data_IF_985531833147
#
_entry.id   IF_985531833147
#
_cell.length_a   1.000
_cell.length_b   1.000
_cell.length_c   1.000
_cell.angle_alpha   90.00
_cell.angle_beta   90.00
_cell.angle_gamma   90.00
#
_symmetry.space_group_name_H-M   'P 1'
#
loop_
_entity.id
_entity.type
_entity.pdbx_description
1 polymer ?
#
# COMPACT_ATOMS: atom_id res chain seq x y z
N UNK A 1 -35.74 -13.19 -23.99
CA UNK A 1 -35.70 -11.98 -24.48
C UNK A 1 -35.14 -10.87 -23.18
N UNK A 2 -33.84 -10.52 -22.95
CA UNK A 2 -32.15 -10.21 -23.60
C UNK A 2 -32.26 -9.36 -22.22
N UNK A 3 -30.69 -10.30 -22.09
CA UNK A 3 -29.31 -9.59 -22.32
C UNK A 3 -28.80 -8.54 -20.82
N UNK A 4 -28.56 -9.52 -20.03
CA UNK A 4 -27.38 -8.92 -19.30
C UNK A 4 -25.96 -9.17 -19.53
N UNK A 5 -25.16 -7.83 -20.05
CA UNK A 5 -24.01 -8.05 -20.19
C UNK A 5 -23.45 -7.05 -19.22
N UNK A 6 -22.94 -8.16 -18.30
CA UNK A 6 -21.65 -7.96 -17.17
C UNK A 6 -20.66 -6.97 -17.60
N UNK A 7 -20.53 -6.42 -17.99
CA UNK A 7 -19.16 -5.49 -18.38
C UNK A 7 -18.09 -6.05 -16.60
N UNK A 8 -17.73 -7.03 -16.97
CA UNK A 8 -16.30 -6.96 -16.54
C UNK A 8 -15.17 -6.60 -16.65
N UNK A 9 -15.08 -5.29 -16.77
CA UNK A 9 -14.00 -4.36 -16.50
C UNK A 9 -12.35 -4.86 -16.67
N UNK A 10 -12.11 -5.92 -17.56
CA UNK A 10 -10.62 -5.64 -17.34
C UNK A 10 -9.97 -4.81 -18.00
N UNK A 11 -9.27 -3.98 -17.31
CA UNK A 11 -8.73 -2.57 -18.26
C UNK A 11 -7.26 -2.71 -17.43
N UNK A 12 -6.39 -4.03 -18.58
CA UNK A 12 -4.55 -3.75 -18.82
C UNK A 12 -4.82 -3.88 -20.39
N UNK A 13 -3.73 -2.16 -20.77
CA UNK A 13 -3.85 -2.53 -21.85
C UNK A 13 -2.29 -3.37 -22.52
N UNK A 14 -2.81 -3.96 -23.45
CA UNK A 14 -2.14 -4.88 -23.76
C UNK A 14 0.12 -4.30 -23.69
N UNK A 15 0.31 -3.10 -23.95
CA UNK A 15 1.42 -2.85 -23.46
C UNK A 15 1.80 -3.17 -22.61
N UNK A 16 1.14 -4.10 -21.19
CA UNK A 16 1.83 -4.20 -19.54
C UNK A 16 2.02 -5.55 -19.97
N UNK A 17 2.17 -6.58 -20.41
CA UNK A 17 2.38 -7.64 -20.27
C UNK A 17 3.83 -8.05 -20.72
N UNK A 18 4.97 -7.56 -22.12
CA UNK A 18 6.48 -7.26 -22.07
C UNK A 18 6.92 -5.74 -20.66
N UNK A 19 6.35 -5.45 -20.54
CA UNK A 19 7.00 -4.29 -19.35
C UNK A 19 6.81 -5.09 -17.70
N UNK A 20 5.65 -5.95 -18.18
CA UNK A 20 5.62 -6.46 -16.32
C UNK A 20 6.89 -8.10 -16.64
N UNK A 21 7.52 -8.26 -17.37
CA UNK A 21 8.45 -9.24 -17.63
C UNK A 21 9.93 -8.60 -17.44
N UNK A 22 9.92 -7.21 -17.50
CA UNK A 22 11.28 -6.78 -17.43
C UNK A 22 11.43 -6.36 -15.68
N UNK A 23 10.04 -5.80 -15.32
CA UNK A 23 10.10 -5.60 -13.84
C UNK A 23 10.72 -6.68 -12.97
N UNK A 24 11.85 -6.53 -11.67
CA UNK A 24 12.23 -7.23 -10.88
C UNK A 24 10.84 -7.69 -10.09
N UNK A 25 10.99 -8.92 -9.48
CA UNK A 25 10.49 -9.78 -8.76
C UNK A 25 10.54 -10.03 -7.29
N UNK A 26 11.71 -10.27 -7.41
CA UNK A 26 12.39 -10.25 -5.79
C UNK A 26 13.76 -9.11 -5.74
N UNK A 27 13.91 -9.16 -4.25
CA UNK A 27 14.83 -8.17 -3.96
C UNK A 27 16.58 -7.91 -4.52
N UNK A 28 16.63 -9.33 -5.31
CA UNK A 28 17.60 -9.49 -5.67
C UNK A 28 18.25 -8.75 -6.89
N UNK A 29 16.77 -8.96 -7.80
CA UNK A 29 16.55 -8.52 -9.40
C UNK A 29 16.99 -7.12 -9.27
N UNK A 30 16.32 -6.21 -7.68
CA UNK A 30 16.57 -4.70 -7.99
C UNK A 30 17.93 -4.22 -8.02
N UNK A 31 17.73 -3.06 -8.39
CA UNK A 31 19.19 -2.63 -8.69
C UNK A 31 19.51 -1.48 -8.05
N UNK A 32 20.24 -1.28 -7.53
CA UNK A 32 20.20 -0.47 -6.51
C UNK A 32 20.21 -0.45 -5.45
N UNK A 33 20.35 0.98 -4.74
CA UNK A 33 19.90 0.64 -3.07
C UNK A 33 20.53 -0.15 -1.83
N UNK A 34 21.71 -0.47 -1.91
CA UNK A 34 22.54 -1.78 -2.00
C UNK A 34 21.97 -1.86 0.00
N UNK A 35 21.89 -0.48 0.63
CA UNK A 35 21.40 -0.29 2.23
C UNK A 35 20.01 -0.88 2.34
N UNK A 36 19.18 -0.44 1.59
CA UNK A 36 17.80 -0.50 1.23
C UNK A 36 17.46 -2.08 1.32
N UNK A 37 18.31 -2.24 0.64
CA UNK A 37 18.08 -4.20 0.32
C UNK A 37 18.26 -5.37 1.49
N UNK A 38 19.30 -4.69 1.89
CA UNK A 38 20.02 -4.90 3.38
C UNK A 38 18.98 -5.05 4.09
N UNK A 39 18.80 -4.03 4.62
CA UNK A 39 17.78 -3.57 5.64
C UNK A 39 16.14 -5.09 5.38
N UNK A 40 15.75 -4.25 4.15
CA UNK A 40 14.43 -4.79 3.92
C UNK A 40 14.77 -6.57 4.08
N UNK A 41 16.01 -6.82 3.60
CA UNK A 41 16.13 -8.79 3.89
C UNK A 41 15.69 -9.01 5.03
N UNK A 42 16.41 -8.34 6.27
CA UNK A 42 16.45 -8.33 7.75
C UNK A 42 14.71 -8.15 7.68
N UNK A 43 14.09 -7.26 7.65
CA UNK A 43 12.65 -7.23 8.54
C UNK A 43 11.94 -8.17 7.60
N UNK A 44 12.00 -8.67 6.44
CA UNK A 44 11.26 -10.03 6.08
C UNK A 44 11.47 -10.95 6.20
N UNK A 45 12.75 -10.87 6.62
CA UNK A 45 13.01 -12.50 7.73
C UNK A 45 12.58 -12.58 8.71
N UNK A 46 12.85 -11.55 9.59
CA UNK A 46 12.15 -11.38 10.75
C UNK A 46 10.68 -11.52 11.08
N UNK A 47 9.65 -11.09 9.87
CA UNK A 47 8.12 -11.31 9.99
C UNK A 47 7.92 -12.51 9.26
N UNK A 48 8.82 -13.29 9.31
CA UNK A 48 8.36 -14.18 8.21
C UNK A 48 8.58 -15.70 9.99
N UNK A 49 10.09 -15.17 10.41
CA UNK A 49 10.11 -16.16 11.57
C UNK A 49 8.73 -15.75 12.42
N UNK A 50 8.70 -14.55 12.95
CA UNK A 50 7.52 -13.99 13.89
C UNK A 50 6.23 -14.67 13.45
N UNK A 51 5.82 -15.13 11.93
CA UNK A 51 4.73 -15.15 11.24
C UNK A 51 4.02 -14.18 11.23
N UNK A 52 4.18 -12.91 11.81
CA UNK A 52 3.70 -12.01 11.73
C UNK A 52 3.70 -10.99 10.39
N UNK A 53 3.17 -9.88 9.96
CA UNK A 53 2.97 -9.08 8.58
C UNK A 53 3.97 -8.10 9.21
N UNK A 54 4.76 -7.73 7.92
CA UNK A 54 5.56 -6.71 8.10
C UNK A 54 5.17 -5.29 8.59
N UNK A 55 6.02 -4.86 9.46
CA UNK A 55 5.70 -3.02 9.64
C UNK A 55 5.17 -2.55 8.92
N UNK A 56 4.56 -1.63 8.38
CA UNK A 56 4.18 -0.65 7.44
C UNK A 56 5.71 0.07 6.99
N UNK A 57 5.27 -0.03 5.43
CA UNK A 57 6.57 0.59 5.28
C UNK A 57 6.40 2.33 4.34
N UNK A 58 7.58 3.26 5.05
CA UNK A 58 7.35 4.62 4.28
C UNK A 58 8.27 4.63 3.04
N UNK A 59 8.27 4.71 1.47
CA UNK A 59 8.72 5.07 0.53
C UNK A 59 8.34 6.70 0.38
N UNK A 60 10.36 7.40 0.25
CA UNK A 60 9.76 8.62 -0.28
C UNK A 60 10.98 8.79 -1.33
N UNK A 61 10.81 9.63 -2.67
CA UNK A 61 11.82 9.83 -3.64
C UNK A 61 11.72 10.37 -4.80
N UNK A 62 12.20 10.77 -5.29
CA UNK A 62 11.64 11.19 -6.64
C UNK A 62 11.47 10.22 -7.81
N UNK A 63 10.49 10.42 -8.35
CA UNK A 63 10.10 9.47 -9.28
C UNK A 63 10.56 9.13 -10.58
N UNK A 64 10.49 7.41 -10.50
CA UNK A 64 10.93 6.75 -11.40
C UNK A 64 12.14 5.59 -11.02
N UNK A 65 12.27 5.84 -9.42
CA UNK A 65 13.06 4.93 -8.68
C UNK A 65 12.78 3.87 -8.28
N UNK A 66 11.40 3.34 -8.85
CA UNK A 66 10.74 2.24 -8.18
C UNK A 66 10.03 1.68 -7.15
N UNK A 67 9.86 2.92 -6.63
CA UNK A 67 8.66 2.33 -5.32
C UNK A 67 7.73 1.73 -5.68
N UNK A 68 6.79 1.50 -6.50
CA UNK A 68 5.59 0.58 -6.99
C UNK A 68 6.14 -0.73 -6.64
N UNK A 69 7.52 -0.68 -8.23
CA UNK A 69 8.14 -2.27 -8.17
C UNK A 69 8.91 -2.73 -6.57
N UNK A 70 9.11 -1.90 -5.56
CA UNK A 70 9.99 -2.37 -4.65
C UNK A 70 8.70 -2.82 -3.28
N UNK A 71 6.99 -2.14 -3.39
CA UNK A 71 6.27 -2.48 -2.98
C UNK A 71 5.39 -3.86 -2.98
N UNK A 72 5.60 -4.00 -4.84
CA UNK A 72 5.24 -5.23 -5.36
C UNK A 72 6.26 -6.50 -5.02
N UNK A 73 7.56 -6.09 -4.57
CA UNK A 73 9.16 -6.86 -4.43
C UNK A 73 8.60 -7.68 -2.75
N UNK A 74 8.39 -6.53 -2.20
CA UNK A 74 7.89 -6.93 -0.64
C UNK A 74 7.03 -7.75 -0.67
N UNK A 75 5.89 -7.87 -1.31
CA UNK A 75 4.63 -8.92 -1.36
C UNK A 75 5.19 -10.53 -2.16
N UNK A 76 5.96 -10.33 -2.99
CA UNK A 76 6.34 -11.34 -3.60
C UNK A 76 7.45 -11.73 -2.64
N UNK A 77 7.99 -11.06 -1.97
CA UNK A 77 9.03 -11.99 -0.91
C UNK A 77 8.69 -12.55 0.29
N UNK A 78 7.17 -11.91 0.67
CA UNK A 78 6.39 -12.47 1.70
C UNK A 78 6.02 -13.40 1.23
N UNK A 79 5.30 -13.56 0.10
CA UNK A 79 4.57 -14.83 -0.91
C UNK A 79 3.45 -14.33 -0.04
N UNK A 80 2.62 -13.11 -0.12
CA UNK A 80 1.19 -12.46 0.07
C UNK A 80 0.63 -12.00 -1.03
N UNK A 81 -0.92 -11.87 -1.13
CA UNK A 81 -1.07 -10.62 -1.90
C UNK A 81 -1.10 -9.56 -1.98
N UNK A 82 -1.37 -8.65 -3.18
CA UNK A 82 -0.67 -7.66 -3.26
C UNK A 82 -1.82 -6.50 -4.05
N UNK A 83 -2.26 -5.45 -3.15
CA UNK A 83 -3.54 -4.78 -3.81
C UNK A 83 -2.58 -2.79 -3.97
N UNK A 84 -2.88 -2.57 -4.86
CA UNK A 84 -2.16 -1.56 -5.20
C UNK A 84 -3.38 0.14 -5.29
N UNK A 85 -3.08 1.04 -5.16
CA UNK A 85 -4.13 2.24 -5.23
C UNK A 85 -3.03 3.33 -5.49
N UNK A 86 -3.67 4.42 -5.59
CA UNK A 86 -3.71 5.90 -5.53
C UNK A 86 -4.08 6.93 -4.70
N UNK A 87 -3.55 7.52 -4.12
CA UNK A 87 -4.36 8.71 -2.81
C UNK A 87 -5.27 9.51 -3.75
N UNK A 88 -5.29 9.85 -5.15
CA UNK A 88 -6.03 10.65 -6.02
C UNK A 88 -7.59 9.86 -6.19
N UNK A 89 -7.23 8.63 -6.57
CA UNK A 89 -8.75 7.11 -6.03
C UNK A 89 -9.27 7.42 -5.18
N UNK A 90 -8.86 7.68 -4.16
CA UNK A 90 -8.96 7.39 -2.91
C UNK A 90 -10.02 8.60 -2.17
N UNK A 91 -11.29 9.14 -3.29
CA UNK A 91 -11.64 10.34 -2.81
C UNK A 91 -12.65 10.89 -2.05
N UNK A 92 -13.10 9.19 -1.07
CA UNK A 92 -14.47 9.78 -0.30
C UNK A 92 -13.79 8.35 1.14
N UNK A 93 -14.50 8.33 2.24
CA UNK A 93 -13.50 7.47 3.06
C UNK A 93 -14.46 6.21 2.39
N UNK A 94 -15.74 6.21 2.05
CA UNK A 94 -15.90 4.81 1.93
C UNK A 94 -14.89 4.59 0.37
N UNK A 95 -14.28 4.89 -0.43
CA UNK A 95 -13.12 3.85 -1.08
C UNK A 95 -12.06 3.51 -0.85
N UNK A 96 -11.81 3.96 0.76
CA UNK A 96 -10.75 3.47 1.17
C UNK A 96 -11.06 2.18 2.47
N UNK A 97 -12.42 2.26 2.43
CA UNK A 97 -13.27 1.29 3.59
C UNK A 97 -13.33 -0.13 2.65
N UNK A 98 -13.85 0.58 1.10
CA UNK A 98 -14.26 -0.59 0.49
C UNK A 98 -12.72 -1.67 0.72
N UNK A 99 -11.78 -1.09 0.24
CA UNK A 99 -10.38 -1.39 -0.61
C UNK A 99 -10.16 -2.33 1.03
N UNK A 100 -10.22 -2.35 2.01
CA UNK A 100 -9.96 -2.75 3.74
C UNK A 100 -10.29 -3.37 3.76
N UNK A 101 -11.53 -3.85 3.84
CA UNK A 101 -12.79 -4.65 4.09
C UNK A 101 -12.16 -5.86 3.18
N UNK A 102 -12.00 -5.79 1.83
CA UNK A 102 -11.59 -6.88 0.99
C UNK A 102 -10.12 -7.69 1.26
N UNK A 103 -9.59 -6.33 2.18
CA UNK A 103 -8.08 -7.38 2.37
C UNK A 103 -7.77 -8.56 2.94
N UNK A 104 -7.29 -9.56 2.65
CA UNK A 104 -6.74 -10.68 2.86
C UNK A 104 -5.48 -10.90 4.23
N UNK A 105 -5.45 -11.43 4.76
CA UNK A 105 -4.61 -11.55 5.76
C UNK A 105 -2.93 -11.88 5.16
N UNK A 106 -2.12 -10.73 5.55
CA UNK A 106 -1.02 -10.51 5.54
C UNK A 106 -0.64 -9.38 4.06
N UNK A 107 -1.81 -9.38 3.47
CA UNK A 107 -1.72 -8.37 2.04
C UNK A 107 -0.96 -7.27 2.32
N UNK A 108 0.37 -7.05 1.53
CA UNK A 108 1.03 -5.74 0.75
C UNK A 108 -0.23 -4.51 0.33
N UNK A 109 -0.62 -3.46 1.02
CA UNK A 109 -1.42 -2.66 0.24
C UNK A 109 -0.73 -1.46 0.17
N UNK A 110 -0.44 -1.33 -0.84
CA UNK A 110 0.48 0.17 -1.88
C UNK A 110 -0.71 1.17 -2.17
N UNK A 111 -0.69 1.92 -1.54
CA UNK A 111 -0.97 3.79 -1.83
C UNK A 111 0.47 4.79 -2.45
N UNK A 112 -0.26 5.07 -3.66
CA UNK A 112 0.89 5.98 -4.51
C UNK A 112 0.69 6.92 -3.82
N UNK A 113 1.58 8.39 -4.20
CA UNK A 113 1.46 9.80 -4.06
C UNK A 113 0.76 9.88 -2.53
N UNK A 114 0.86 8.98 -1.51
CA UNK A 114 -0.19 8.89 -0.35
C UNK A 114 0.21 10.74 0.58
N UNK A 115 0.98 11.66 0.53
CA UNK A 115 0.60 12.97 0.60
C UNK A 115 -0.68 13.80 0.06
N UNK A 116 -1.00 13.05 -0.82
CA UNK A 116 -2.45 13.70 -1.65
C UNK A 116 -3.71 12.99 -0.89
N UNK A 117 -3.36 12.32 0.19
CA UNK A 117 -4.96 11.46 1.18
C UNK A 117 -5.27 12.92 1.63
N UNK A 118 -7.35 12.98 1.95
CA UNK A 118 -7.71 14.31 2.14
C UNK A 118 -7.56 13.61 3.99
N UNK A 119 -8.00 14.61 4.54
CA UNK A 119 -8.08 14.42 6.34
C UNK A 119 -8.69 13.56 6.23
N UNK A 120 -9.69 13.20 6.11
CA UNK A 120 -11.12 12.55 6.28
C UNK A 120 -11.10 11.24 6.16
N UNK A 121 -9.97 10.93 4.83
CA UNK A 121 -9.43 9.72 4.66
C UNK A 121 -8.66 9.09 4.99
N UNK A 122 -7.63 10.15 5.33
CA UNK A 122 -6.55 9.64 6.13
C UNK A 122 -7.06 9.50 7.84
N UNK A 123 -7.82 9.91 8.37
CA UNK A 123 -8.18 9.28 9.83
C UNK A 123 -8.45 7.87 9.51
N UNK A 124 -9.07 6.83 8.61
CA UNK A 124 -9.61 5.78 8.62
C UNK A 124 -8.27 5.03 8.35
N UNK A 125 -7.45 5.45 7.57
CA UNK A 125 -6.30 4.63 7.46
C UNK A 125 -5.32 5.01 8.68
N UNK A 126 -5.28 5.75 9.95
CA UNK A 126 -4.65 5.54 10.89
C UNK A 126 -5.47 4.63 12.25
N UNK A 127 -7.01 4.32 12.20
CA UNK A 127 -7.18 2.80 12.85
C UNK A 127 -7.25 1.54 11.96
N UNK A 128 -6.82 1.82 10.62
CA UNK A 128 -6.46 0.30 9.98
C UNK A 128 -5.00 0.31 10.60
N UNK A 129 -4.07 0.91 10.43
CA UNK A 129 -2.48 0.85 10.50
C UNK A 129 -2.47 0.54 11.64
N UNK A 130 -3.37 0.95 12.75
CA UNK A 130 -2.80 0.67 14.50
C UNK A 130 -3.57 -0.77 14.81
N UNK A 131 -4.99 -0.65 14.67
CA UNK A 131 -5.86 -1.20 15.41
C UNK A 131 -6.41 -2.55 14.88
N UNK A 132 -5.74 -2.70 13.08
CA UNK A 132 -6.45 -3.47 11.75
C UNK A 132 -7.94 -3.32 11.96
N UNK A 133 -9.07 -2.23 12.07
CA UNK A 133 -9.98 -2.13 12.24
C UNK A 133 -10.45 -0.74 11.39
N UNK A 134 -12.01 -1.00 10.88
CA UNK A 134 -12.21 0.34 10.41
C UNK A 134 -13.47 0.51 10.67
N UNK A 135 -14.00 1.91 11.10
CA UNK A 135 -15.16 2.14 11.53
C UNK A 135 -16.04 2.96 10.46
N UNK A 136 -17.56 2.33 10.29
CA UNK A 136 -18.29 2.47 8.99
C UNK A 136 -19.44 3.36 9.82
N UNK A 137 -19.91 4.21 9.08
CA UNK A 137 -20.82 4.80 9.70
C UNK A 137 -22.12 4.38 9.14
N UNK A 138 -23.42 3.78 9.58
CA UNK A 138 -24.60 3.31 8.93
C UNK A 138 -25.39 3.79 9.48
N UNK A 139 -26.38 4.48 8.29
CA UNK A 139 -27.33 5.33 8.66
C UNK A 139 -27.05 6.85 8.34
N UNK A 140 -28.07 7.97 8.29
CA UNK A 140 -28.20 8.71 8.71
C UNK A 140 -29.11 9.73 9.24
N UNK A 141 -28.42 10.85 9.44
CA UNK A 141 -28.91 11.73 11.07
C UNK A 141 -28.62 11.34 11.87
N UNK A 142 -30.00 11.32 13.22
CA UNK A 142 -29.16 11.82 14.63
C UNK A 142 -29.84 9.98 14.94
N UNK A 143 -29.57 8.92 13.98
CA UNK A 143 -29.47 7.76 14.06
C UNK A 143 -28.64 6.95 13.43
N UNK A 144 -28.29 7.45 13.05
CA UNK A 144 -26.67 7.31 12.03
C UNK A 144 -25.92 6.13 13.53
N UNK A 145 -24.95 5.27 13.41
CA UNK A 145 -23.97 4.34 14.25
C UNK A 145 -22.90 4.03 13.16
N UNK A 146 -21.71 3.68 14.06
CA UNK A 146 -20.35 3.57 14.03
C UNK A 146 -20.05 1.67 14.41
N UNK A 147 -20.08 1.63 13.19
CA UNK A 147 -19.56 0.11 13.92
C UNK A 147 -18.46 0.13 12.92
N UNK A 148 -17.76 -1.41 13.90
CA UNK A 148 -16.21 -1.35 13.56
C UNK A 148 -16.18 -2.54 13.34
N UNK A 149 -15.42 -2.67 12.04
CA UNK A 149 -14.81 -3.62 11.51
C UNK A 149 -13.75 -4.22 11.14
N UNK A 150 -13.10 -5.83 12.14
CA UNK A 150 -11.91 -6.02 12.23
C UNK A 150 -11.43 -6.23 10.74
N UNK A 151 -10.45 -6.01 10.46
CA UNK A 151 -9.31 -6.35 9.67
C UNK A 151 -8.21 -6.91 10.08
N UNK A 152 -7.69 -8.22 9.09
CA UNK A 152 -6.64 -9.04 8.88
C UNK A 152 -5.46 -8.27 9.29
N UNK A 153 -4.78 -8.53 10.03
CA UNK A 153 -3.24 -8.41 10.01
C UNK A 153 -2.68 -8.07 8.18
N UNK A 154 -2.04 -6.85 8.01
CA UNK A 154 -1.79 -6.11 6.72
C UNK A 154 -0.63 -5.38 6.81
N UNK A 155 0.21 -5.39 5.57
CA UNK A 155 1.13 -4.17 5.50
C UNK A 155 0.63 -2.94 4.45
N UNK A 156 0.86 -1.95 5.35
CA UNK A 156 0.59 -0.50 3.79
C UNK A 156 1.95 -0.06 3.60
N UNK A 157 2.19 0.37 2.49
CA UNK A 157 3.35 0.86 1.54
C UNK A 157 3.02 1.44 1.48
N UNK A 158 3.05 3.04 1.96
CA UNK A 158 3.23 4.58 1.38
C UNK A 158 4.32 5.02 0.35
N UNK A 159 3.89 5.69 -0.36
CA UNK A 159 5.17 6.22 -1.46
C UNK A 159 4.96 7.48 -1.92
N UNK A 160 6.02 8.44 -1.49
CA UNK A 160 5.57 9.92 -2.07
C UNK A 160 6.21 10.36 -2.93
N UNK A 161 6.56 11.24 -3.66
CA UNK A 161 7.70 12.46 -3.95
C UNK A 161 7.93 13.61 -3.29
N UNK A 162 6.89 13.24 -2.37
CA UNK A 162 7.05 14.89 -1.34
C UNK A 162 6.71 14.55 -0.03
N UNK A 163 7.67 13.70 0.40
CA UNK A 163 7.96 13.35 1.68
C UNK A 163 7.58 14.87 3.06
N UNK A 164 8.05 16.29 2.68
CA UNK A 164 7.47 17.02 3.88
C UNK A 164 5.84 17.39 3.81
N UNK A 165 4.99 17.05 2.48
CA UNK A 165 3.84 17.07 2.34
C UNK A 165 2.66 15.92 3.49
N UNK A 166 4.06 15.54 3.94
CA UNK A 166 3.13 14.17 4.55
C UNK A 166 2.72 14.45 5.46
N UNK A 167 1.68 14.09 6.44
CA UNK A 167 1.49 14.55 7.41
C UNK A 167 1.62 14.21 8.95
N UNK A 168 2.66 14.49 10.23
CA UNK A 168 3.43 14.01 11.16
C UNK A 168 2.31 13.11 11.66
N UNK A 169 1.45 12.76 11.73
CA UNK A 169 0.52 11.76 12.58
C UNK A 169 0.60 10.67 11.27
N UNK A 170 0.35 10.73 10.11
CA UNK A 170 0.63 9.73 9.60
C UNK A 170 2.00 9.04 9.27
N UNK A 171 2.95 9.87 8.87
CA UNK A 171 3.93 9.30 9.30
C UNK A 171 4.72 8.80 10.39
N UNK A 172 4.32 9.45 11.61
CA UNK A 172 4.39 8.08 12.76
C UNK A 172 4.32 7.12 12.93
N UNK A 173 3.20 6.58 12.29
CA UNK A 173 2.91 5.37 11.84
C UNK A 173 3.36 4.13 11.00
N UNK A 174 4.50 4.74 10.27
CA UNK A 174 5.52 4.10 9.84
C UNK A 174 6.31 3.38 10.59
N UNK A 175 6.63 1.96 10.60
CA UNK A 175 8.16 1.32 11.67
C UNK A 175 8.79 1.36 10.80
N UNK A 176 8.84 1.82 9.55
CA UNK A 176 9.88 1.40 8.10
C UNK A 176 9.90 2.22 7.42
N UNK A 177 10.72 3.27 7.29
CA UNK A 177 10.99 4.52 6.49
C UNK A 177 12.08 4.81 5.48
N UNK A 178 12.08 4.67 4.08
CA UNK A 178 13.06 4.56 3.38
C UNK A 178 12.97 5.89 2.43
N UNK A 179 14.18 6.31 2.43
CA UNK A 179 14.41 7.68 0.67
C UNK A 179 15.51 6.91 0.16
N UNK A 180 14.79 6.51 -1.28
CA UNK A 180 15.30 6.28 -2.50
C UNK A 180 15.89 7.50 -3.42
N UNK A 181 17.45 7.65 -3.19
CA UNK A 181 17.91 8.74 -4.44
C UNK A 181 18.45 8.11 -5.07
N UNK A 182 18.65 9.05 -6.51
CA UNK A 182 19.09 8.33 -7.93
C UNK A 182 20.48 8.07 -7.85
N UNK A 183 21.01 6.86 -8.21
CA UNK A 183 21.62 6.20 -8.52
C UNK A 183 23.01 7.10 -8.34
N UNK A 184 24.49 6.99 -7.73
CA UNK A 184 25.51 7.62 -7.73
C UNK A 184 26.34 6.90 -8.58
N UNK A 185 26.61 6.96 -9.72
CA UNK A 185 27.72 6.08 -10.42
C UNK A 185 29.16 6.46 -9.98
N UNK A 186 29.30 5.57 -9.16
CA UNK A 186 30.87 6.12 -8.93
C UNK A 186 31.74 5.29 -9.60
#
# INVERSE_FOLDING_TARGET
MDNEDIVSSNFLPQQDEEEVTLRPRYLRQFVGQPKLKENLEIFIEASRQRKESLDHVFLSGPPGLGKTTLAYIIANELSVPFKATSAPALDKPGDLAAILTSIEEKNVFFIDEIHRLKPIVEEILYSAMEDFQVDVVIGQGPGARSIKIPLPPFTLVGATTKAGLVSSPLYSRFGITWRLDFYTLG
#
